data_IF_153446869889
#
_entry.id   IF_153446869889
#
_cell.length_a   1.000
_cell.length_b   1.000
_cell.length_c   1.000
_cell.angle_alpha   90.00
_cell.angle_beta   90.00
_cell.angle_gamma   90.00
#
_symmetry.space_group_name_H-M   'P 1'
#
loop_
_entity.id
_entity.type
_entity.pdbx_description
1 polymer ?
#
# COMPACT_ATOMS: atom_id res chain seq x y z
N UNK A 1 16.80 20.18 26.06
CA UNK A 1 15.79 19.69 25.00
C UNK A 1 15.55 20.33 23.43
N UNK A 2 16.09 19.96 22.41
CA UNK A 2 16.41 20.40 20.89
C UNK A 2 14.93 20.22 20.28
N UNK A 3 14.66 21.23 20.03
CA UNK A 3 13.19 21.01 18.91
C UNK A 3 13.44 21.53 17.34
N UNK A 4 13.00 20.49 16.39
CA UNK A 4 13.70 20.50 15.01
C UNK A 4 12.18 21.39 14.29
N UNK A 5 11.67 22.09 13.15
CA UNK A 5 11.21 22.71 12.55
C UNK A 5 11.64 22.39 11.02
N UNK A 6 10.25 22.32 10.51
CA UNK A 6 10.02 22.57 9.15
C UNK A 6 8.41 23.57 8.87
N UNK A 7 9.03 24.31 7.42
CA UNK A 7 7.95 25.07 6.90
C UNK A 7 7.32 24.92 5.44
N UNK A 8 6.33 24.89 5.09
CA UNK A 8 6.03 24.75 3.95
C UNK A 8 5.91 25.99 3.37
N UNK A 9 6.44 27.63 3.63
CA UNK A 9 6.84 28.60 3.01
C UNK A 9 8.09 29.21 4.17
N UNK A 10 7.92 30.99 3.89
CA UNK A 10 8.96 31.68 4.82
C UNK A 10 8.28 32.08 6.22
N UNK A 11 9.11 32.50 6.89
CA UNK A 11 8.78 33.08 8.42
C UNK A 11 8.53 34.68 7.71
N UNK A 12 7.69 35.65 8.06
CA UNK A 12 7.82 36.95 7.89
C UNK A 12 8.53 37.76 8.85
N UNK A 13 9.35 38.60 8.64
CA UNK A 13 9.91 39.82 9.42
C UNK A 13 8.94 40.12 10.44
N UNK A 14 7.66 40.44 10.41
CA UNK A 14 6.54 40.92 11.14
C UNK A 14 6.39 39.40 12.54
N UNK A 15 7.02 38.65 12.11
CA UNK A 15 6.33 37.27 13.00
C UNK A 15 5.02 37.17 13.14
N UNK A 16 4.01 37.13 12.62
CA UNK A 16 2.82 37.08 12.50
C UNK A 16 2.34 36.22 11.75
N UNK A 17 2.76 35.05 11.15
CA UNK A 17 2.55 34.68 9.53
C UNK A 17 2.59 33.00 10.55
N UNK A 18 2.76 32.36 11.82
CA UNK A 18 3.49 30.97 12.08
C UNK A 18 2.10 30.39 12.18
N UNK A 19 1.69 29.12 11.84
CA UNK A 19 0.79 28.78 12.14
C UNK A 19 1.58 27.23 13.33
N UNK A 20 1.37 26.56 14.33
CA UNK A 20 2.18 25.52 15.31
C UNK A 20 1.44 24.43 14.23
N UNK A 21 2.25 23.25 13.85
CA UNK A 21 0.77 22.01 13.83
C UNK A 21 1.44 20.99 14.74
N UNK A 22 0.94 20.93 15.93
CA UNK A 22 0.98 20.15 16.70
C UNK A 22 0.68 18.38 16.50
N UNK A 23 1.08 18.14 15.64
CA UNK A 23 1.22 16.47 14.99
C UNK A 23 1.39 15.87 16.07
N UNK A 24 0.99 14.83 16.99
CA UNK A 24 1.27 13.93 17.81
C UNK A 24 1.33 11.97 17.14
N UNK A 25 2.28 11.78 16.97
CA UNK A 25 1.91 10.40 16.63
C UNK A 25 3.61 9.46 16.06
N UNK A 26 4.53 10.37 15.81
CA UNK A 26 6.19 9.84 15.68
C UNK A 26 6.78 11.30 15.93
N UNK A 27 7.79 10.83 16.45
CA UNK A 27 8.86 12.20 17.33
C UNK A 27 9.61 12.43 15.85
N UNK A 28 9.32 12.15 14.97
CA UNK A 28 10.33 12.95 14.31
C UNK A 28 9.24 13.12 12.61
N UNK A 29 8.68 14.37 12.91
CA UNK A 29 7.72 14.90 11.97
C UNK A 29 8.06 15.87 10.83
N UNK A 30 8.05 14.93 9.46
CA UNK A 30 8.46 15.85 8.39
C UNK A 30 7.39 16.00 7.49
N UNK A 31 6.21 17.27 8.20
CA UNK A 31 5.12 17.15 7.88
C UNK A 31 5.37 18.18 6.38
N UNK A 32 6.10 19.11 6.34
CA UNK A 32 6.46 20.23 5.21
C UNK A 32 7.52 19.15 4.25
N UNK A 33 7.68 17.49 4.07
CA UNK A 33 8.52 16.92 3.40
C UNK A 33 9.83 17.64 2.75
N UNK A 34 10.18 18.25 3.67
CA UNK A 34 11.94 18.90 3.52
C UNK A 34 12.62 18.03 3.85
N UNK A 35 13.52 17.51 3.69
CA UNK A 35 14.71 16.81 3.27
C UNK A 35 15.81 16.77 2.44
N UNK A 36 16.59 17.35 2.57
CA UNK A 36 17.25 17.22 1.16
C UNK A 36 18.48 15.76 1.47
N UNK A 37 19.30 15.83 -0.31
CA UNK A 37 19.89 14.42 -0.24
C UNK A 37 20.70 13.71 1.41
N UNK A 38 21.21 14.79 1.76
CA UNK A 38 22.39 15.10 2.47
C UNK A 38 20.95 15.72 4.18
N UNK A 39 20.10 15.25 4.25
CA UNK A 39 18.80 15.73 5.33
C UNK A 39 18.85 14.10 6.04
N UNK A 40 18.49 13.82 7.45
CA UNK A 40 18.02 12.82 7.58
C UNK A 40 16.35 12.89 7.40
N UNK A 41 16.35 11.72 6.92
CA UNK A 41 15.13 11.08 6.20
C UNK A 41 13.89 11.01 6.80
N UNK A 42 12.78 10.68 6.98
CA UNK A 42 11.43 10.24 7.89
C UNK A 42 11.57 8.86 7.70
N UNK A 43 12.72 7.55 8.27
CA UNK A 43 12.71 6.73 8.04
C UNK A 43 12.18 6.11 9.17
N UNK A 44 11.73 6.08 10.09
CA UNK A 44 11.07 5.47 11.17
C UNK A 44 9.11 5.37 10.33
N UNK A 45 8.88 7.01 9.80
CA UNK A 45 7.11 6.78 9.69
C UNK A 45 6.93 5.77 8.27
N UNK A 46 8.48 6.07 7.06
CA UNK A 46 8.55 5.38 6.41
C UNK A 46 8.48 3.65 6.44
N UNK A 47 8.41 3.65 7.46
CA UNK A 47 8.75 1.98 7.63
C UNK A 47 7.13 1.49 8.66
N UNK A 48 7.19 2.56 9.20
CA UNK A 48 5.49 2.29 9.85
C UNK A 48 4.54 2.17 8.40
N UNK A 49 4.08 3.11 7.63
CA UNK A 49 3.86 3.25 6.46
C UNK A 49 4.15 1.63 5.27
N UNK A 50 5.29 1.37 5.66
CA UNK A 50 5.76 0.26 4.21
C UNK A 50 4.88 -0.38 5.34
N UNK A 51 5.47 -1.18 6.53
CA UNK A 51 4.87 -2.18 7.71
C UNK A 51 3.19 -1.99 7.11
N UNK A 52 2.22 -1.22 7.29
CA UNK A 52 1.14 -1.30 7.58
C UNK A 52 0.59 -1.74 5.50
N UNK A 53 1.55 -1.04 4.62
CA UNK A 53 0.94 -1.67 2.94
C UNK A 53 1.42 -3.07 3.16
N UNK A 54 2.58 -3.73 3.93
CA UNK A 54 3.03 -5.06 3.93
C UNK A 54 1.70 -6.30 4.59
N UNK A 55 0.60 -5.63 5.47
CA UNK A 55 0.43 -6.27 6.35
C UNK A 55 -1.18 -6.39 5.19
N UNK A 56 -1.79 -5.03 4.61
CA UNK A 56 -2.66 -5.00 3.75
C UNK A 56 -2.66 -5.70 2.71
N UNK A 57 -1.29 -5.79 1.93
CA UNK A 57 -1.07 -6.60 0.87
C UNK A 57 -1.19 -8.40 1.19
N UNK A 58 -1.34 -8.50 1.95
CA UNK A 58 -1.36 -10.11 2.86
C UNK A 58 -2.75 -10.35 3.02
N UNK A 59 -2.91 -11.47 3.46
CA UNK A 59 -4.23 -11.79 3.95
C UNK A 59 -4.18 -12.19 5.69
N UNK A 60 -5.40 -12.69 6.75
CA UNK A 60 -5.16 -12.44 7.63
C UNK A 60 -4.74 -14.69 7.51
N UNK A 61 -5.07 -15.75 6.71
CA UNK A 61 -5.12 -16.70 6.23
C UNK A 61 -3.35 -16.79 6.47
N UNK A 62 -2.98 -16.10 5.19
CA UNK A 62 -1.11 -16.37 5.56
C UNK A 62 -0.62 -15.83 6.75
N UNK A 63 -1.08 -14.74 7.43
CA UNK A 63 -0.49 -14.42 9.13
C UNK A 63 -0.47 -15.87 10.14
N UNK A 64 -1.85 -16.32 10.13
CA UNK A 64 -2.15 -17.45 10.68
C UNK A 64 -1.39 -18.88 10.41
N UNK A 65 -1.24 -19.31 9.28
CA UNK A 65 -0.53 -20.18 9.14
C UNK A 65 0.86 -19.77 9.32
N UNK A 66 1.52 -18.74 8.98
CA UNK A 66 3.13 -18.66 9.07
C UNK A 66 3.27 -18.35 10.26
N UNK A 67 2.82 -17.85 11.22
CA UNK A 67 3.23 -17.25 12.52
C UNK A 67 2.12 -17.53 13.51
N UNK A 68 0.77 -17.65 13.45
CA UNK A 68 -0.25 -18.01 14.54
C UNK A 68 0.44 -16.99 15.56
N UNK A 69 0.36 -17.36 17.32
CA UNK A 69 0.81 -16.55 17.94
C UNK A 69 2.25 -16.89 18.37
N UNK A 70 2.91 -16.97 17.48
CA UNK A 70 4.08 -17.28 17.96
C UNK A 70 5.50 -16.26 18.27
N UNK A 71 6.21 -16.10 19.21
CA UNK A 71 6.98 -15.68 19.83
C UNK A 71 8.13 -14.88 19.09
N UNK A 72 8.72 -14.08 18.85
CA UNK A 72 9.72 -13.42 18.19
C UNK A 72 10.85 -13.99 18.99
N UNK A 73 11.15 -13.89 20.23
CA UNK A 73 12.07 -14.77 20.96
C UNK A 73 11.31 -15.23 21.93
N UNK A 74 11.62 -16.53 21.84
CA UNK A 74 11.00 -18.01 22.99
C UNK A 74 11.39 -17.56 24.43
N UNK A 75 12.10 -16.84 24.46
CA UNK A 75 12.97 -16.09 25.67
C UNK A 75 12.39 -15.16 26.45
N UNK A 76 11.33 -14.75 25.62
CA UNK A 76 10.54 -13.35 25.53
C UNK A 76 9.21 -12.72 26.06
N UNK A 77 8.28 -13.70 26.54
CA UNK A 77 6.79 -13.56 26.92
C UNK A 77 6.21 -12.15 26.44
N UNK A 78 5.39 -11.48 25.17
CA UNK A 78 5.19 -10.67 24.37
C UNK A 78 4.16 -10.18 25.81
N UNK A 79 3.14 -11.08 26.67
CA UNK A 79 2.11 -10.90 27.56
C UNK A 79 2.54 -10.36 28.52
N UNK A 80 3.87 -10.30 29.24
CA UNK A 80 4.25 -10.18 30.67
C UNK A 80 5.17 -8.93 30.26
N UNK A 81 6.11 -8.81 28.68
CA UNK A 81 6.72 -7.83 28.19
C UNK A 81 6.19 -6.94 27.10
N UNK A 82 5.93 -5.65 27.18
CA UNK A 82 5.16 -4.63 26.48
C UNK A 82 6.28 -4.50 25.02
N UNK A 83 7.83 -4.82 25.55
CA UNK A 83 8.87 -4.38 24.64
C UNK A 83 8.78 -5.52 23.89
N UNK A 84 8.59 -6.84 24.33
CA UNK A 84 8.56 -8.42 23.40
C UNK A 84 7.28 -8.64 22.32
N UNK A 85 7.46 -8.78 21.35
CA UNK A 85 7.13 -9.01 20.09
C UNK A 85 6.73 -10.62 19.79
N UNK A 86 5.77 -10.44 18.92
CA UNK A 86 4.76 -11.57 18.43
C UNK A 86 6.11 -11.83 17.08
N UNK A 87 6.31 -12.73 16.01
CA UNK A 87 7.17 -13.50 15.29
C UNK A 87 6.70 -12.68 13.85
N UNK A 88 5.35 -12.15 14.03
CA UNK A 88 4.26 -11.23 12.62
C UNK A 88 4.72 -10.08 12.96
N UNK A 89 5.03 -9.59 14.11
CA UNK A 89 5.16 -8.05 13.84
C UNK A 89 6.89 -7.50 14.24
N UNK A 90 7.61 -9.17 14.15
CA UNK A 90 9.26 -8.36 13.82
C UNK A 90 8.92 -8.64 12.69
N UNK A 91 8.54 -10.07 11.97
CA UNK A 91 8.97 -10.11 10.46
C UNK A 91 8.65 -9.10 9.67
N UNK A 92 7.58 -8.40 10.04
CA UNK A 92 6.49 -6.84 9.47
C UNK A 92 7.78 -5.56 9.10
N UNK A 93 8.36 -5.75 10.86
CA UNK A 93 9.13 -4.84 10.99
C UNK A 93 10.29 -4.94 10.02
N UNK A 94 11.34 -6.22 10.43
CA UNK A 94 11.94 -6.55 8.98
C UNK A 94 12.01 -6.45 7.57
N UNK A 95 10.77 -6.52 7.32
CA UNK A 95 10.22 -6.51 5.47
C UNK A 95 10.11 -4.83 5.34
N UNK A 96 9.63 -4.02 6.25
CA UNK A 96 9.81 -2.30 6.28
C UNK A 96 10.74 -1.80 6.69
N UNK A 97 11.86 -2.69 7.28
CA UNK A 97 13.01 -1.67 7.48
C UNK A 97 13.75 -2.08 5.71
N UNK A 98 14.11 -3.57 5.62
CA UNK A 98 14.43 -3.75 4.20
C UNK A 98 13.55 -2.88 2.98
N UNK A 99 12.33 -2.22 3.16
CA UNK A 99 11.58 -1.93 2.26
C UNK A 99 12.18 -0.51 2.20
N UNK A 100 12.29 -0.15 3.13
CA UNK A 100 12.44 1.60 3.46
C UNK A 100 13.72 1.96 3.20
N UNK A 101 14.48 1.04 3.28
CA UNK A 101 16.05 1.40 2.79
C UNK A 101 16.25 1.41 1.39
N UNK A 102 15.15 1.31 0.06
CA UNK A 102 15.32 1.47 -1.13
C UNK A 102 14.48 2.53 -1.67
N UNK A 103 13.41 3.00 -0.81
CA UNK A 103 12.31 3.65 -0.56
C UNK A 103 12.82 5.12 -0.22
N UNK A 104 11.95 6.01 -0.80
CA UNK A 104 11.69 7.52 -0.61
C UNK A 104 10.62 8.01 -0.32
N UNK A 105 10.29 9.11 1.04
CA UNK A 105 9.21 9.09 1.93
C UNK A 105 8.25 9.89 0.90
N UNK A 106 8.92 10.78 0.21
CA UNK A 106 8.04 11.77 -1.10
C UNK A 106 7.81 10.90 -1.85
N UNK A 107 8.21 10.15 -2.27
CA UNK A 107 7.65 9.20 -3.72
C UNK A 107 6.49 8.69 -3.41
N UNK A 108 6.88 7.58 -1.76
CA UNK A 108 5.37 7.06 -1.59
C UNK A 108 4.12 7.99 -1.31
N UNK A 109 4.47 9.06 -0.71
CA UNK A 109 3.37 10.17 -1.03
C UNK A 109 2.56 10.44 -2.27
N UNK A 110 3.93 10.60 -3.17
CA UNK A 110 3.34 11.36 -4.73
C UNK A 110 2.39 9.77 -5.19
N UNK A 111 3.01 8.75 -5.08
CA UNK A 111 2.20 7.92 -5.28
C UNK A 111 0.88 7.42 -4.75
N UNK A 112 1.05 7.03 -3.72
CA UNK A 112 -0.31 7.46 -2.94
C UNK A 112 -1.69 8.43 -3.33
N UNK A 113 -0.70 9.78 -3.95
CA UNK A 113 -1.58 10.48 -4.45
C UNK A 113 -1.99 10.61 -5.61
N UNK A 114 -1.39 9.66 -6.75
CA UNK A 114 -1.70 9.13 -8.00
C UNK A 114 -2.68 7.99 -7.98
N UNK A 115 -3.08 7.59 -7.14
CA UNK A 115 -3.75 6.28 -6.64
C UNK A 115 -5.00 6.92 -6.24
N UNK A 116 -5.36 7.97 -5.27
CA UNK A 116 -6.51 8.36 -4.78
C UNK A 116 -6.98 9.35 -6.14
N UNK A 117 -6.24 9.58 -7.10
CA UNK A 117 -6.63 10.73 -8.06
C UNK A 117 -7.13 9.89 -9.53
N UNK A 118 -6.88 8.58 -9.54
CA UNK A 118 -6.79 7.73 -10.29
C UNK A 118 -8.56 7.36 -10.81
N UNK A 119 -9.19 7.72 -12.09
CA UNK A 119 -10.01 7.30 -12.13
C UNK A 119 -10.01 7.03 -14.02
N UNK A 120 -10.55 5.59 -14.26
CA UNK A 120 -10.63 5.19 -15.73
C UNK A 120 -10.56 6.38 -16.48
N UNK A 121 -9.55 7.09 -17.67
CA UNK A 121 -10.56 7.97 -18.66
C UNK A 121 -10.31 9.38 -18.10
N UNK A 122 -10.03 9.41 -16.68
CA UNK A 122 -10.00 10.79 -16.15
C UNK A 122 -10.44 12.02 -16.62
N UNK A 123 -12.29 11.58 -17.35
CA UNK A 123 -13.21 12.11 -17.84
C UNK A 123 -14.32 13.02 -17.04
N UNK A 124 -15.35 12.71 -17.51
CA UNK A 124 -16.29 12.95 -16.07
C UNK A 124 -16.86 12.18 -15.26
N UNK A 125 -16.99 10.82 -15.94
CA UNK A 125 -17.67 9.87 -15.07
C UNK A 125 -16.66 8.52 -15.25
N UNK A 126 -17.00 7.42 -14.23
CA UNK A 126 -16.04 6.33 -14.22
C UNK A 126 -16.70 5.72 -15.20
N UNK A 127 -18.07 5.91 -15.70
CA UNK A 127 -18.84 4.80 -16.59
C UNK A 127 -18.47 5.10 -17.67
N UNK A 128 -18.12 6.48 -18.31
CA UNK A 128 -17.44 6.77 -19.44
C UNK A 128 -16.52 6.64 -19.86
N UNK A 129 -15.26 6.47 -19.03
CA UNK A 129 -13.94 6.36 -18.92
C UNK A 129 -13.87 4.45 -19.17
N UNK A 130 -14.98 3.86 -18.28
CA UNK A 130 -14.91 1.92 -18.62
C UNK A 130 -15.36 1.65 -20.04
N UNK A 131 -16.59 2.69 -20.39
CA UNK A 131 -17.17 2.51 -21.50
C UNK A 131 -16.30 2.60 -23.15
N UNK A 132 -15.32 3.24 -22.86
CA UNK A 132 -14.53 3.96 -24.14
C UNK A 132 -13.17 2.70 -24.46
N UNK A 133 -13.49 1.54 -23.36
CA UNK A 133 -12.75 0.58 -23.65
C UNK A 133 -13.14 -0.80 -24.69
N UNK A 134 -12.76 -0.68 -26.02
CA UNK A 134 -13.21 -1.60 -26.59
C UNK A 134 -12.40 -2.66 -27.10
N UNK A 135 -11.11 -2.94 -25.83
CA UNK A 135 -10.12 -4.01 -26.12
C UNK A 135 -11.02 -5.07 -25.78
N UNK A 136 -10.31 -6.42 -26.22
CA UNK A 136 -10.62 -7.69 -25.02
C UNK A 136 -10.17 -7.29 -23.90
N UNK A 137 -10.62 -7.71 -22.41
CA UNK A 137 -10.40 -7.15 -21.46
C UNK A 137 -10.12 -8.73 -20.81
N UNK A 138 -8.39 -8.91 -20.04
CA UNK A 138 -8.54 -10.13 -19.29
C UNK A 138 -8.50 -9.41 -17.48
N UNK A 139 -9.22 -9.84 -16.58
CA UNK A 139 -9.40 -9.32 -15.46
C UNK A 139 -8.64 -10.35 -14.84
N UNK A 140 -7.34 -10.28 -14.10
CA UNK A 140 -7.04 -11.33 -13.03
C UNK A 140 -7.06 -10.88 -11.32
N UNK A 141 -7.91 -11.31 -10.47
CA UNK A 141 -7.84 -11.00 -9.08
C UNK A 141 -8.01 -11.83 -8.50
N UNK A 142 -7.91 -11.60 -6.83
CA UNK A 142 -7.73 -12.67 -5.70
C UNK A 142 -9.36 -12.50 -4.69
N UNK A 143 -9.81 -13.32 -4.84
CA UNK A 143 -11.02 -13.74 -3.94
C UNK A 143 -10.82 -13.17 -2.05
N UNK A 144 -9.14 -12.96 -1.95
CA UNK A 144 -8.96 -12.65 -0.51
C UNK A 144 -8.38 -11.54 -0.80
N UNK A 145 -7.93 -10.45 -1.77
CA UNK A 145 -7.31 -9.22 -1.89
C UNK A 145 -8.53 -7.96 -0.57
N UNK A 146 -7.70 -7.64 0.16
CA UNK A 146 -7.97 -6.39 1.05
C UNK A 146 -7.74 -5.22 0.51
N UNK A 147 -7.05 -5.18 -0.40
CA UNK A 147 -7.00 -3.62 -1.13
C UNK A 147 -7.57 -3.61 -2.08
N UNK A 148 -7.37 -4.03 -2.99
CA UNK A 148 -8.52 -4.17 -4.39
C UNK A 148 -10.24 -5.56 -4.35
N UNK A 149 -10.76 -4.92 -3.65
CA UNK A 149 -11.55 -5.59 -3.21
C UNK A 149 -12.65 -6.89 -4.32
N UNK A 150 -13.02 -7.75 -4.51
CA UNK A 150 -13.00 -8.48 -5.32
C UNK A 150 -14.09 -7.74 -6.09
N UNK A 151 -15.28 -7.32 -5.23
CA UNK A 151 -16.47 -6.77 -5.74
C UNK A 151 -16.17 -5.36 -6.76
N UNK A 152 -15.34 -4.71 -6.26
CA UNK A 152 -14.95 -3.39 -7.32
C UNK A 152 -14.62 -4.23 -8.80
N UNK A 153 -13.81 -5.17 -8.62
CA UNK A 153 -13.56 -5.68 -9.94
C UNK A 153 -13.98 -6.38 -10.73
N UNK A 154 -15.08 -7.16 -10.21
CA UNK A 154 -17.03 -7.56 -10.63
C UNK A 154 -17.30 -6.29 -11.08
N UNK A 155 -17.60 -5.22 -10.50
CA UNK A 155 -18.46 -3.67 -10.65
C UNK A 155 -17.31 -3.46 -11.85
N UNK A 156 -15.99 -3.53 -11.96
CA UNK A 156 -15.61 -3.01 -13.40
C UNK A 156 -15.82 -3.57 -14.49
N UNK A 157 -15.17 -4.94 -14.39
CA UNK A 157 -15.72 -5.60 -15.55
C UNK A 157 -17.37 -5.66 -16.24
N UNK A 158 -18.35 -5.56 -15.61
CA UNK A 158 -19.72 -5.15 -15.89
C UNK A 158 -19.91 -3.74 -16.74
N UNK A 159 -18.72 -2.77 -16.00
CA UNK A 159 -19.25 -1.54 -16.61
C UNK A 159 -18.44 -1.65 -18.27
N UNK A 160 -17.69 -2.35 -18.21
CA UNK A 160 -16.82 -2.57 -19.56
C UNK A 160 -17.79 -3.34 -20.61
N UNK A 161 -17.93 -4.49 -19.79
CA UNK A 161 -19.18 -5.72 -20.92
C UNK A 161 -20.41 -4.48 -21.41
N UNK A 162 -20.83 -3.61 -20.87
CA UNK A 162 -22.35 -2.87 -20.62
C UNK A 162 -22.67 -2.63 -22.27
N UNK A 163 -21.44 -2.66 -23.14
CA UNK A 163 -21.74 -2.25 -24.44
C UNK A 163 -21.73 -3.43 -25.59
N UNK A 164 -20.99 -4.83 -25.11
CA UNK A 164 -20.77 -5.80 -25.59
C UNK A 164 -19.08 -6.47 -25.74
N UNK A 165 -18.24 -5.52 -24.97
CA UNK A 165 -17.14 -5.43 -25.36
C UNK A 165 -16.67 -6.96 -24.45
N UNK A 166 -15.85 -7.88 -25.18
CA UNK A 166 -15.52 -9.02 -24.29
C UNK A 166 -14.59 -9.06 -22.80
N UNK A 167 -15.06 -9.56 -22.26
CA UNK A 167 -14.60 -8.97 -20.61
C UNK A 167 -13.94 -10.78 -20.09
N UNK A 168 -12.98 -11.12 -19.52
CA UNK A 168 -12.48 -12.37 -18.98
C UNK A 168 -12.18 -12.05 -17.58
N UNK A 169 -13.03 -12.39 -16.83
CA UNK A 169 -12.45 -12.72 -15.07
C UNK A 169 -12.18 -14.02 -14.85
N UNK A 170 -10.58 -14.27 -14.33
CA UNK A 170 -9.94 -15.20 -13.65
C UNK A 170 -9.64 -15.05 -12.40
N UNK A 171 -9.63 -15.76 -11.53
CA UNK A 171 -9.72 -15.93 -9.92
C UNK A 171 -7.92 -16.64 -9.52
N UNK A 172 -7.36 -16.04 -8.70
CA UNK A 172 -5.85 -16.02 -8.37
C UNK A 172 -6.24 -16.90 -6.87
N UNK A 173 -5.79 -18.24 -6.78
CA UNK A 173 -5.95 -18.97 -5.90
C UNK A 173 -4.59 -18.63 -4.76
N UNK A 174 -5.01 -18.02 -4.02
CA UNK A 174 -4.01 -18.31 -2.90
C UNK A 174 -4.06 -17.68 -0.68
N UNK A 175 -3.35 -17.71 -0.09
CA UNK A 175 -3.85 -17.32 0.84
C UNK A 175 -3.07 -15.99 1.51
N UNK A 176 -2.61 -14.87 0.22
CA UNK A 176 -2.48 -13.90 1.15
C UNK A 176 -2.79 -12.82 0.59
N UNK A 177 -4.00 -12.87 -0.68
CA UNK A 177 -4.92 -12.19 -0.84
C UNK A 177 -3.90 -10.89 -2.25
N UNK A 178 -3.94 -9.65 -1.99
CA UNK A 178 -3.21 -8.82 -3.26
C UNK A 178 -2.36 -9.57 -3.34
N UNK A 179 -1.09 -9.89 -2.43
CA UNK A 179 0.20 -10.82 -3.32
C UNK A 179 0.21 -11.99 -4.03
N UNK A 180 -1.28 -12.64 -3.77
CA UNK A 180 -1.47 -13.67 -5.15
C UNK A 180 -0.77 -13.47 -6.86
N UNK A 181 -1.31 -11.86 -7.20
CA UNK A 181 -0.99 -11.12 -8.35
C UNK A 181 0.29 -11.10 -8.30
N UNK A 182 0.59 -11.07 -7.32
CA UNK A 182 2.63 -11.03 -7.40
C UNK A 182 3.44 -12.03 -7.37
N UNK A 183 3.48 -12.92 -6.53
CA UNK A 183 4.04 -14.05 -5.69
C UNK A 183 3.51 -15.08 -6.52
N UNK A 184 2.63 -15.32 -6.64
CA UNK A 184 1.71 -16.41 -7.23
C UNK A 184 1.01 -15.93 -8.94
N UNK A 185 1.37 -15.51 -9.62
CA UNK A 185 0.93 -14.92 -10.51
C UNK A 185 1.43 -16.22 -11.97
N UNK A 186 1.73 -16.95 -11.74
CA UNK A 186 2.74 -18.23 -12.66
C UNK A 186 1.52 -18.92 -12.79
N UNK A 187 0.29 -18.92 -11.88
CA UNK A 187 -0.85 -19.80 -11.69
C UNK A 187 -2.05 -19.26 -13.10
N UNK A 188 -1.85 -18.10 -13.49
CA UNK A 188 -2.62 -17.88 -14.31
C UNK A 188 -1.85 -17.93 -16.09
N UNK A 189 -0.32 -18.68 -16.03
CA UNK A 189 0.45 -18.62 -17.25
C UNK A 189 -0.51 -18.92 -18.39
N UNK A 190 -1.07 -20.12 -18.34
CA UNK A 190 -1.95 -20.35 -19.59
C UNK A 190 -2.92 -19.51 -20.16
N UNK A 191 -3.56 -18.98 -19.25
CA UNK A 191 -4.85 -17.95 -19.48
C UNK A 191 -3.85 -16.76 -20.11
N UNK A 192 -3.22 -15.96 -19.28
CA UNK A 192 -2.23 -15.25 -20.30
C UNK A 192 -1.83 -15.35 -21.53
N UNK A 193 -1.65 -16.97 -21.63
CA UNK A 193 -0.79 -17.06 -23.19
C UNK A 193 -1.91 -16.90 -24.07
N UNK A 194 -3.30 -17.76 -23.72
CA UNK A 194 -4.23 -18.36 -24.63
C UNK A 194 -4.71 -16.49 -25.07
N UNK A 195 -5.11 -15.73 -24.10
CA UNK A 195 -5.51 -14.67 -24.08
C UNK A 195 -4.56 -13.77 -25.18
N UNK A 196 -2.96 -13.87 -25.37
CA UNK A 196 -2.44 -13.29 -26.50
C UNK A 196 -1.90 -13.70 -27.32
N UNK A 197 -2.43 -14.75 -27.40
CA UNK A 197 -2.43 -15.60 -28.92
C UNK A 197 -3.61 -15.77 -29.47
#
# INVERSE_FOLDING_TARGET
>A
MTVGWEAYGELNEARDNAILITHFFSGTSHAAGRYGADGEPPTDGLKEALKLVTLNANHWQWANEAFNRDWADDARDPSQDITARYAIEQTLDDIAAARAALSDANHLLYLVRANQTFMAGYGDSLEAGLAAIEAPTLMLYSENDLVFAPEGVRRTAELIEADGTEVTLETLEGNRGHLDGVVAIEQASDTLRAFLE
#
